data_IF_039490672164
#
_entry.id   IF_039490672164
#
_cell.length_a   1.000
_cell.length_b   1.000
_cell.length_c   1.000
_cell.angle_alpha   90.00
_cell.angle_beta   90.00
_cell.angle_gamma   90.00
#
_symmetry.space_group_name_H-M   'P 1'
#
loop_
_entity.id
_entity.type
_entity.pdbx_description
1 polymer ?
#
# COMPACT_ATOMS: atom_id res chain seq x y z
N UNK A 1 -58.05 -22.43 55.03
CA UNK A 1 -59.23 -21.47 54.81
C UNK A 1 -58.78 -19.99 54.36
N UNK A 2 -59.83 -19.62 53.81
CA UNK A 2 -59.52 -18.30 53.33
C UNK A 2 -58.45 -17.19 52.82
N UNK A 3 -58.77 -17.31 50.75
CA UNK A 3 -58.04 -16.38 50.14
C UNK A 3 -58.00 -14.95 50.76
N UNK A 4 -57.11 -14.38 50.37
CA UNK A 4 -56.87 -12.65 50.49
C UNK A 4 -56.72 -12.59 48.85
N UNK A 5 -57.07 -11.17 48.28
CA UNK A 5 -57.18 -10.76 46.58
C UNK A 5 -55.98 -9.92 46.03
N UNK A 6 -55.71 -10.19 44.84
CA UNK A 6 -54.78 -9.03 44.35
C UNK A 6 -55.71 -7.36 44.57
N UNK A 7 -54.68 -6.92 44.40
CA UNK A 7 -54.02 -6.14 43.48
C UNK A 7 -53.22 -5.35 43.00
N UNK A 8 -52.67 -5.39 41.59
CA UNK A 8 -51.36 -3.98 41.45
C UNK A 8 -50.29 -4.10 41.83
N UNK A 9 -48.95 -4.32 40.61
CA UNK A 9 -48.80 -3.48 39.49
C UNK A 9 -47.33 -3.37 39.75
N UNK A 10 -46.09 -4.15 39.63
CA UNK A 10 -44.99 -3.39 38.73
C UNK A 10 -44.12 -4.36 37.95
N UNK A 11 -45.08 -5.22 36.71
CA UNK A 11 -43.47 -4.93 36.25
C UNK A 11 -42.33 -5.59 35.57
N UNK A 12 -42.53 -6.46 36.10
CA UNK A 12 -41.68 -7.30 34.84
C UNK A 12 -42.08 -7.09 33.78
N UNK A 13 -40.65 -6.58 32.74
CA UNK A 13 -41.18 -7.15 31.19
C UNK A 13 -41.53 -5.96 30.59
N UNK A 14 -41.15 -4.59 30.77
CA UNK A 14 -41.49 -3.61 30.08
C UNK A 14 -40.66 -2.72 29.42
N UNK A 15 -39.21 -3.03 29.50
CA UNK A 15 -37.91 -2.74 28.85
C UNK A 15 -37.32 -2.87 27.47
N UNK A 16 -38.41 -3.19 26.77
CA UNK A 16 -38.30 -4.17 25.46
C UNK A 16 -39.15 -3.09 24.12
N UNK A 17 -39.39 -1.59 24.31
CA UNK A 17 -40.37 -0.79 23.45
C UNK A 17 -40.35 -0.03 24.11
N UNK A 18 -39.45 1.07 24.43
CA UNK A 18 -39.15 3.01 23.93
C UNK A 18 -37.63 3.36 24.65
N UNK A 19 -36.61 2.44 23.61
CA UNK A 19 -35.50 2.69 23.05
C UNK A 19 -34.93 2.66 21.78
N UNK A 20 -35.15 3.66 21.06
CA UNK A 20 -35.12 3.87 19.49
C UNK A 20 -33.66 2.79 19.17
N UNK A 21 -33.91 1.94 19.13
CA UNK A 21 -33.05 1.62 17.34
C UNK A 21 -33.63 1.98 16.17
N UNK A 22 -33.86 3.55 16.90
CA UNK A 22 -33.94 3.61 15.00
C UNK A 22 -32.21 4.11 15.07
N UNK A 23 -31.79 2.99 14.18
CA UNK A 23 -29.83 2.70 13.77
C UNK A 23 -30.26 3.68 12.81
N UNK A 24 -29.73 4.75 13.66
CA UNK A 24 -28.62 5.93 12.27
C UNK A 24 -27.29 5.22 12.25
N UNK A 25 -27.50 4.27 11.70
CA UNK A 25 -26.08 4.38 10.52
C UNK A 25 -26.19 5.98 9.84
N UNK A 26 -25.69 6.79 10.48
CA UNK A 26 -24.79 7.97 9.96
C UNK A 26 -23.57 6.89 9.71
N UNK A 27 -23.83 6.55 8.69
CA UNK A 27 -22.88 5.72 7.66
C UNK A 27 -21.88 7.53 7.59
N UNK A 28 -21.20 7.50 8.53
CA UNK A 28 -20.23 8.81 8.17
C UNK A 28 -19.42 8.28 6.83
N UNK A 29 -20.18 8.75 5.82
CA UNK A 29 -19.31 8.92 4.20
C UNK A 29 -17.41 9.18 4.43
N UNK A 30 -17.10 9.37 5.60
CA UNK A 30 -15.68 10.01 6.01
C UNK A 30 -15.02 8.53 5.49
N UNK A 31 -15.47 7.82 6.26
CA UNK A 31 -14.93 6.22 6.64
C UNK A 31 -14.71 5.82 5.17
N UNK A 32 -15.70 5.89 3.98
CA UNK A 32 -15.11 5.41 2.73
C UNK A 32 -13.87 6.27 1.72
N UNK A 33 -13.29 7.11 2.54
CA UNK A 33 -12.20 8.17 1.98
C UNK A 33 -10.85 7.24 1.99
N UNK A 34 -10.26 6.86 1.22
CA UNK A 34 -8.80 6.08 1.18
C UNK A 34 -8.21 7.20 1.65
N UNK A 35 -7.01 7.00 2.73
CA UNK A 35 -6.04 7.99 3.49
C UNK A 35 -5.48 8.50 2.29
N UNK A 36 -5.57 8.12 0.88
CA UNK A 36 -4.20 8.64 -0.19
C UNK A 36 -5.80 9.81 -1.15
N UNK A 37 -6.75 10.25 -0.80
CA UNK A 37 -7.74 11.12 -1.15
C UNK A 37 -7.51 12.78 -0.70
N UNK A 38 -6.38 12.84 0.14
CA UNK A 38 -6.14 14.26 0.46
C UNK A 38 -4.44 14.84 -0.26
N UNK A 39 -4.56 16.05 -0.70
CA UNK A 39 -3.63 16.59 -0.99
C UNK A 39 -3.04 17.42 -0.45
N UNK A 40 -1.68 17.28 0.27
CA UNK A 40 -1.39 17.71 1.14
C UNK A 40 -0.28 18.99 0.47
N UNK A 41 0.08 20.37 1.34
CA UNK A 41 0.61 21.16 0.99
C UNK A 41 2.54 20.75 1.16
N UNK A 42 3.01 21.20 0.00
CA UNK A 42 3.64 20.70 -0.43
C UNK A 42 4.80 21.99 -0.62
N UNK A 43 5.52 21.81 0.38
CA UNK A 43 6.39 23.29 0.73
C UNK A 43 8.05 22.75 0.59
N UNK A 44 8.99 23.42 0.29
CA UNK A 44 10.48 22.88 -0.14
C UNK A 44 11.25 22.87 1.48
N UNK A 45 11.36 23.72 2.43
CA UNK A 45 11.55 23.24 4.00
C UNK A 45 11.44 22.32 4.24
N UNK A 46 10.05 21.86 4.24
CA UNK A 46 9.02 20.89 5.15
C UNK A 46 9.42 19.79 4.38
N UNK A 47 9.71 19.71 3.02
CA UNK A 47 10.25 18.45 2.48
C UNK A 47 11.84 18.27 2.87
N UNK A 48 12.48 19.14 2.81
CA UNK A 48 13.90 19.04 3.04
C UNK A 48 14.05 18.66 4.90
N UNK A 49 13.41 18.82 5.84
CA UNK A 49 13.34 18.83 7.33
C UNK A 49 12.78 17.17 7.51
N UNK A 50 11.81 17.29 6.97
CA UNK A 50 11.46 15.80 6.66
C UNK A 50 12.53 14.73 6.04
N UNK A 51 12.82 15.12 4.39
CA UNK A 51 14.03 13.89 4.51
C UNK A 51 15.46 13.88 5.45
N UNK A 52 15.61 14.84 5.70
CA UNK A 52 17.05 14.84 6.70
C UNK A 52 16.56 14.01 8.31
N UNK A 53 15.38 13.88 8.48
CA UNK A 53 14.98 13.67 9.56
C UNK A 53 14.89 11.87 9.09
N UNK A 54 14.85 11.67 7.63
CA UNK A 54 14.58 9.83 7.41
C UNK A 54 15.90 9.10 7.86
N UNK A 55 15.72 8.39 8.60
CA UNK A 55 16.79 7.24 9.40
C UNK A 55 16.99 6.10 7.95
N UNK A 56 18.29 5.89 7.17
CA UNK A 56 18.49 4.95 6.22
C UNK A 56 19.47 4.18 6.11
N UNK A 57 20.09 3.43 5.56
CA UNK A 57 21.55 3.08 5.16
C UNK A 57 21.63 3.93 3.54
N UNK A 58 20.90 3.70 2.63
CA UNK A 58 20.91 4.62 1.82
C UNK A 58 21.05 6.15 1.53
N UNK A 59 22.28 7.33 1.40
CA UNK A 59 22.40 8.24 1.80
C UNK A 59 21.57 9.13 0.79
N UNK A 60 20.42 10.13 1.59
CA UNK A 60 19.54 10.56 0.56
C UNK A 60 19.88 12.41 0.35
N UNK A 61 19.87 12.71 -0.54
CA UNK A 61 20.50 13.85 -0.98
C UNK A 61 19.07 14.35 -1.61
N UNK A 62 18.88 16.38 -0.73
CA UNK A 62 17.48 17.14 -1.44
C UNK A 62 18.75 18.07 -2.37
N UNK A 63 17.78 18.36 -3.30
CA UNK A 63 17.70 19.57 -4.35
C UNK A 63 16.37 19.80 -5.00
N UNK A 64 16.82 20.67 -6.31
CA UNK A 64 15.75 21.14 -6.74
C UNK A 64 14.72 20.21 -7.69
N UNK A 65 15.94 19.22 -8.33
CA UNK A 65 15.21 17.98 -9.16
C UNK A 65 14.48 16.93 -8.17
N UNK A 66 14.93 16.78 -6.85
CA UNK A 66 14.28 15.71 -6.28
C UNK A 66 12.94 16.48 -6.12
N UNK A 67 12.89 17.65 -5.47
CA UNK A 67 12.16 18.89 -5.21
C UNK A 67 10.40 18.72 -6.01
N UNK A 68 11.24 18.74 -7.49
CA UNK A 68 10.36 18.47 -8.46
C UNK A 68 9.47 17.10 -9.02
N UNK A 69 10.40 16.35 -8.57
CA UNK A 69 9.55 15.08 -8.39
C UNK A 69 8.81 14.78 -7.43
N UNK A 70 8.70 15.22 -6.56
CA UNK A 70 7.96 14.88 -5.10
C UNK A 70 6.86 15.76 -5.16
N UNK A 71 6.45 17.19 -5.87
CA UNK A 71 5.32 17.37 -6.77
C UNK A 71 4.69 16.56 -7.23
N UNK A 72 5.78 16.38 -8.56
CA UNK A 72 5.07 15.68 -9.65
C UNK A 72 4.43 14.26 -9.28
N UNK A 73 4.60 13.76 -7.94
CA UNK A 73 3.98 12.21 -7.74
C UNK A 73 3.02 12.44 -6.56
N UNK A 74 3.25 13.47 -5.86
CA UNK A 74 2.06 14.07 -5.08
C UNK A 74 1.32 14.75 -5.67
N UNK A 75 1.27 15.61 -6.19
CA UNK A 75 0.21 16.63 -6.71
C UNK A 75 -0.42 15.81 -8.41
N UNK A 76 0.79 16.19 -9.13
CA UNK A 76 0.38 15.94 -11.03
C UNK A 76 0.06 14.70 -11.15
N UNK A 77 0.94 13.23 -10.54
CA UNK A 77 0.56 12.25 -10.94
C UNK A 77 0.17 11.46 -9.85
N UNK A 78 -0.95 11.98 -9.03
CA UNK A 78 -1.74 11.52 -7.97
C UNK A 78 -1.84 9.76 -8.00
N UNK A 79 -2.79 9.71 -9.07
CA UNK A 79 -3.70 8.43 -9.33
C UNK A 79 -2.15 7.28 -9.58
N UNK A 80 -1.27 7.45 -10.28
CA UNK A 80 -0.45 6.54 -9.94
C UNK A 80 0.55 6.55 -8.63
N UNK A 81 0.24 7.36 -7.73
CA UNK A 81 0.67 7.25 -6.77
C UNK A 81 -0.43 6.56 -5.73
N UNK A 82 -1.43 6.57 -5.81
CA UNK A 82 -2.91 6.04 -5.15
C UNK A 82 -2.43 4.51 -5.52
N UNK A 83 -2.84 4.29 -6.42
CA UNK A 83 -2.15 2.93 -7.14
C UNK A 83 -1.55 1.86 -6.03
N UNK A 84 -0.08 2.42 -6.16
CA UNK A 84 1.14 1.73 -5.84
C UNK A 84 0.90 1.79 -4.89
N UNK A 85 0.39 2.89 -3.61
CA UNK A 85 0.15 2.89 -2.19
C UNK A 85 -0.99 1.52 -1.83
N UNK A 86 -2.14 1.48 -2.74
CA UNK A 86 -2.94 0.16 -2.37
C UNK A 86 -2.20 -1.03 -2.58
N UNK A 87 -1.09 -1.11 -3.50
CA UNK A 87 -0.38 -2.06 -3.29
C UNK A 87 0.79 -2.21 -2.57
N UNK A 88 1.33 -1.44 -1.77
CA UNK A 88 2.24 -1.51 -0.79
C UNK A 88 2.16 -2.72 0.03
N UNK A 89 1.06 -2.22 0.67
CA UNK A 89 0.42 -3.82 2.01
C UNK A 89 1.33 -5.13 1.68
N UNK A 90 0.65 -5.38 -0.06
CA UNK A 90 0.99 -6.70 -0.41
C UNK A 90 2.34 -6.78 -1.05
N UNK A 91 2.79 -6.30 -1.62
CA UNK A 91 4.20 -6.47 -2.10
C UNK A 91 5.90 -6.16 -0.78
N UNK A 92 5.27 -5.15 -0.60
CA UNK A 92 6.70 -4.77 0.72
C UNK A 92 6.62 -5.43 1.74
N UNK A 93 6.22 -6.24 2.35
CA UNK A 93 6.24 -7.99 3.25
C UNK A 93 7.26 -8.50 2.17
N UNK A 94 7.00 -8.58 1.46
CA UNK A 94 7.90 -10.07 0.43
C UNK A 94 9.60 -9.36 -0.08
N UNK A 95 9.13 -7.84 -0.25
CA UNK A 95 10.64 -7.28 -0.61
C UNK A 95 11.20 -7.47 0.51
N UNK A 96 10.89 -6.75 1.63
CA UNK A 96 11.86 -6.25 2.44
C UNK A 96 12.30 -7.64 3.50
N UNK A 97 11.54 -8.79 3.17
CA UNK A 97 11.93 -10.22 3.53
C UNK A 97 13.27 -10.73 2.88
N UNK A 98 12.87 -10.51 1.26
CA UNK A 98 14.01 -11.60 0.66
C UNK A 98 15.07 -9.81 0.51
N UNK A 99 14.89 -8.71 1.03
CA UNK A 99 15.83 -8.24 0.86
C UNK A 99 16.86 -8.25 2.14
N UNK A 100 16.38 -8.76 2.82
CA UNK A 100 16.84 -9.12 4.27
C UNK A 100 17.84 -10.17 4.43
N UNK A 101 17.19 -11.33 4.01
CA UNK A 101 17.85 -12.73 3.28
C UNK A 101 19.01 -12.59 2.61
N UNK A 102 19.33 -11.59 1.92
CA UNK A 102 20.63 -11.05 1.01
C UNK A 102 21.33 -10.16 1.51
N UNK A 103 20.88 -9.69 3.12
CA UNK A 103 21.76 -8.49 3.68
C UNK A 103 21.68 -7.43 2.84
N UNK A 104 20.92 -7.23 2.02
CA UNK A 104 20.20 -6.04 1.23
C UNK A 104 19.59 -4.52 1.77
N UNK A 105 19.79 -3.55 1.67
CA UNK A 105 19.01 -2.61 2.35
C UNK A 105 17.35 -2.13 1.95
N UNK A 106 16.94 -2.08 3.28
CA UNK A 106 15.18 -2.39 2.49
C UNK A 106 14.29 -0.81 1.38
N UNK A 107 15.21 0.37 1.06
CA UNK A 107 14.56 1.18 0.94
C UNK A 107 15.22 0.93 -1.04
N UNK A 108 15.49 0.04 -1.16
CA UNK A 108 15.63 -0.92 -2.75
C UNK A 108 14.46 -1.40 -3.17
N UNK A 109 13.31 -1.39 -2.04
CA UNK A 109 12.43 -2.13 -2.45
C UNK A 109 11.23 -0.96 -3.25
N UNK A 110 11.96 0.33 -3.08
CA UNK A 110 11.10 1.63 -3.74
C UNK A 110 11.64 1.36 -5.23
N UNK A 111 12.51 0.98 -5.58
CA UNK A 111 13.01 0.65 -7.13
C UNK A 111 11.84 0.06 -7.87
N UNK A 112 11.08 -0.57 -7.30
CA UNK A 112 10.43 -1.70 -7.85
C UNK A 112 8.63 -0.60 -8.06
N UNK A 113 8.91 -0.02 -7.52
CA UNK A 113 7.73 1.30 -7.78
C UNK A 113 8.15 1.98 -8.62
N UNK A 114 9.36 2.95 -8.96
CA UNK A 114 10.01 3.65 -10.28
C UNK A 114 9.89 2.88 -11.60
N UNK A 115 9.88 1.49 -11.70
CA UNK A 115 9.82 0.28 -12.66
C UNK A 115 8.48 0.03 -13.36
N UNK A 116 7.57 -0.75 -12.02
CA UNK A 116 6.34 -0.84 -12.44
C UNK A 116 4.77 0.15 -11.39
N UNK A 117 5.46 0.42 -10.96
CA UNK A 117 4.06 1.25 -9.99
C UNK A 117 3.90 -0.31 -9.10
N UNK A 118 4.32 -1.27 -8.89
CA UNK A 118 3.84 -2.39 -8.27
C UNK A 118 2.83 -3.14 -9.20
N UNK A 119 3.39 -3.36 -10.38
CA UNK A 119 2.36 -4.26 -11.12
C UNK A 119 2.80 -5.35 -11.54
N UNK A 120 2.65 -6.55 -11.68
CA UNK A 120 3.24 -7.95 -11.64
C UNK A 120 3.71 -8.07 -12.86
N UNK A 121 2.34 -7.57 -13.91
CA UNK A 121 2.21 -7.63 -15.75
C UNK A 121 2.51 -6.39 -16.18
N UNK A 122 3.31 -5.65 -15.76
CA UNK A 122 3.37 -4.32 -15.94
C UNK A 122 4.59 -4.72 -17.70
N UNK A 123 4.29 -4.49 -18.69
CA UNK A 123 5.33 -4.61 -19.65
C UNK A 123 6.19 -3.37 -20.11
N UNK A 124 7.09 -2.88 -20.53
CA UNK A 124 7.66 -1.40 -21.21
C UNK A 124 7.54 -1.67 -22.78
N UNK A 125 7.81 -0.69 -23.18
CA UNK A 125 8.09 -0.66 -25.12
C UNK A 125 8.83 -1.78 -25.53
N UNK A 126 10.10 -1.71 -24.62
CA UNK A 126 10.73 -2.69 -25.45
C UNK A 126 11.38 -3.69 -25.12
N UNK A 127 10.54 -4.58 -24.21
CA UNK A 127 10.00 -5.71 -23.41
C UNK A 127 10.45 -6.46 -21.93
N UNK A 128 10.97 -5.28 -21.26
CA UNK A 128 11.09 -5.35 -19.42
C UNK A 128 9.89 -5.76 -19.13
N UNK A 129 9.71 -6.77 -18.23
CA UNK A 129 8.35 -7.37 -17.71
C UNK A 129 8.52 -7.09 -16.00
N UNK A 130 7.52 -6.99 -15.38
CA UNK A 130 7.53 -7.32 -13.88
C UNK A 130 7.53 -6.51 -13.22
N UNK A 131 7.80 -6.90 -11.80
CA UNK A 131 7.69 -5.90 -10.63
C UNK A 131 9.25 -4.70 -10.74
N UNK A 132 10.12 -5.62 -11.41
CA UNK A 132 11.55 -5.39 -11.59
C UNK A 132 12.07 -5.06 -12.82
N UNK A 133 11.10 -4.96 -13.75
CA UNK A 133 11.25 -4.83 -15.45
C UNK A 133 12.53 -5.38 -15.39
N UNK A 134 12.78 -6.60 -15.60
CA UNK A 134 13.39 -7.48 -16.59
C UNK A 134 13.55 -7.78 -17.64
N UNK A 135 14.51 -7.00 -18.11
CA UNK A 135 14.90 -7.43 -19.65
C UNK A 135 14.33 -9.12 -19.87
N UNK A 136 14.11 -9.69 -20.83
CA UNK A 136 14.35 -11.36 -21.02
C UNK A 136 15.27 -11.42 -20.89
N UNK A 137 16.51 -11.38 -21.84
CA UNK A 137 18.11 -11.66 -21.63
C UNK A 137 18.46 -11.52 -20.30
N UNK A 138 18.00 -10.83 -19.05
CA UNK A 138 18.57 -10.46 -17.91
C UNK A 138 18.09 -11.51 -17.27
N UNK A 139 16.52 -11.55 -17.22
CA UNK A 139 15.78 -12.66 -16.69
C UNK A 139 16.12 -14.18 -16.59
N UNK A 140 16.29 -14.39 -17.88
CA UNK A 140 17.15 -15.57 -17.85
C UNK A 140 18.49 -16.06 -17.44
N UNK A 141 19.13 -15.23 -17.38
CA UNK A 141 20.69 -14.97 -16.73
C UNK A 141 20.49 -15.06 -15.10
N UNK A 142 19.58 -14.58 -14.85
CA UNK A 142 18.86 -14.61 -13.26
C UNK A 142 17.78 -15.98 -12.47
N UNK A 143 18.04 -16.78 -13.86
CA UNK A 143 17.05 -17.87 -13.28
C UNK A 143 15.69 -17.79 -13.98
N UNK A 144 15.13 -16.74 -14.13
CA UNK A 144 13.57 -16.21 -14.37
C UNK A 144 13.32 -17.27 -15.61
N UNK A 145 12.43 -18.26 -15.64
CA UNK A 145 12.42 -19.18 -17.04
C UNK A 145 10.92 -18.26 -17.45
N UNK A 146 11.11 -18.50 -19.37
CA UNK A 146 10.14 -18.05 -19.95
C UNK A 146 10.20 -18.85 -21.29
N UNK A 147 8.72 -18.92 -21.77
CA UNK A 147 8.59 -19.43 -22.87
C UNK A 147 6.99 -19.05 -22.79
N UNK A 148 6.28 -19.48 -24.32
CA UNK A 148 5.14 -18.80 -24.34
C UNK A 148 3.61 -18.93 -23.54
N UNK A 149 4.01 -19.68 -22.01
CA UNK A 149 3.00 -20.00 -22.06
C UNK A 149 3.41 -19.44 -20.15
N UNK A 150 4.38 -18.92 -19.92
CA UNK A 150 4.95 -19.18 -18.64
C UNK A 150 6.28 -17.81 -18.70
N UNK A 151 6.45 -16.82 -17.95
CA UNK A 151 6.87 -15.61 -17.70
C UNK A 151 7.30 -15.34 -16.09
N UNK A 152 8.37 -15.98 -16.11
CA UNK A 152 9.08 -16.35 -14.53
C UNK A 152 8.92 -14.40 -13.71
N UNK A 153 9.34 -13.90 -14.86
CA UNK A 153 9.51 -12.18 -14.40
C UNK A 153 8.12 -11.65 -14.06
N UNK A 154 6.88 -12.25 -14.00
CA UNK A 154 5.83 -11.76 -13.62
C UNK A 154 5.50 -12.28 -12.19
N UNK A 155 6.13 -13.42 -12.27
CA UNK A 155 5.46 -14.01 -10.55
C UNK A 155 6.50 -12.89 -9.79
N UNK A 156 5.77 -12.38 -8.62
CA UNK A 156 6.57 -11.84 -7.32
C UNK A 156 7.49 -12.35 -6.65
N UNK A 157 7.53 -13.40 -6.22
CA UNK A 157 8.55 -13.98 -5.59
C UNK A 157 9.97 -14.10 -6.33
N UNK A 158 9.86 -14.87 -7.65
CA UNK A 158 10.95 -15.36 -8.29
C UNK A 158 11.58 -14.12 -8.72
N UNK A 159 10.79 -13.33 -9.11
CA UNK A 159 11.52 -11.37 -9.52
C UNK A 159 11.76 -11.19 -8.46
N UNK A 160 11.45 -11.28 -7.16
CA UNK A 160 12.18 -10.68 -6.09
C UNK A 160 13.21 -10.95 -5.92
N UNK A 161 13.80 -12.52 -6.03
CA UNK A 161 13.78 -13.27 -5.74
C UNK A 161 15.59 -13.05 -6.23
N UNK A 162 15.03 -12.70 -7.66
CA UNK A 162 16.23 -12.86 -8.95
C UNK A 162 16.90 -11.19 -8.68
N UNK A 163 15.97 -10.24 -8.33
CA UNK A 163 16.49 -9.01 -8.19
C UNK A 163 17.84 -8.89 -6.83
N UNK A 164 17.54 -9.89 -5.71
CA UNK A 164 18.69 -9.78 -4.61
C UNK A 164 19.78 -10.37 -5.18
N UNK A 165 20.13 -11.19 -6.48
CA UNK A 165 21.47 -11.72 -6.89
C UNK A 165 22.11 -10.85 -7.76
#
# INVERSE_FOLDING_TARGET
MKQKKHPFLALLGLGMLLSPWAFSQTEDSDTLRQPYDFVPEVQYDSVEARLASMEGEVPLTFNNRVFGFVDYFVIRNRDYTRGFLELTPKYFPLFEQKLKEHGLPEELKFLAIVESGLVPRAQSRVGAMGLWQFMPSTGRYFGLYQDWFIDDRMDPEKATEAACL
#
